data_IF_176232752482
#
_entry.id   IF_176232752482
#
_cell.length_a   1.000
_cell.length_b   1.000
_cell.length_c   1.000
_cell.angle_alpha   90.00
_cell.angle_beta   90.00
_cell.angle_gamma   90.00
#
_symmetry.space_group_name_H-M   'P 1'
#
loop_
_entity.id
_entity.type
_entity.pdbx_description
1 polymer ?
#
# COMPACT_ATOMS: atom_id res chain seq x y z
N UNK A 1 -29.38 -3.93 17.68
CA UNK A 1 -28.85 -4.55 16.74
C UNK A 1 -27.82 -4.37 16.51
N UNK A 2 -26.71 -4.21 16.40
CA UNK A 2 -25.60 -3.64 15.90
C UNK A 2 -25.27 -4.40 15.21
N UNK A 3 -25.03 -3.98 13.30
CA UNK A 3 -24.66 -4.75 12.37
C UNK A 3 -23.32 -4.29 13.02
N UNK A 4 -22.17 -5.45 12.96
CA UNK A 4 -20.92 -5.46 13.03
C UNK A 4 -20.65 -5.42 11.31
N UNK A 5 -20.04 -4.14 11.09
CA UNK A 5 -19.95 -3.62 9.75
C UNK A 5 -18.89 -4.26 9.46
N UNK A 6 -18.12 -5.87 8.94
CA UNK A 6 -17.02 -6.03 8.60
C UNK A 6 -16.13 -5.42 7.70
N UNK A 7 -15.24 -5.85 7.02
CA UNK A 7 -14.27 -4.65 6.12
C UNK A 7 -15.14 -5.36 5.10
N UNK A 8 -15.39 -4.35 3.71
CA UNK A 8 -16.46 -4.32 2.82
C UNK A 8 -15.61 -5.74 1.77
N UNK A 9 -15.91 -6.57 1.12
CA UNK A 9 -15.11 -7.68 0.22
C UNK A 9 -14.18 -6.67 -0.51
N UNK A 10 -14.96 -5.25 -1.27
CA UNK A 10 -13.99 -4.02 -1.92
C UNK A 10 -12.88 -3.94 -1.44
N UNK A 11 -12.77 -3.94 0.34
CA UNK A 11 -11.59 -3.11 0.79
C UNK A 11 -11.03 -4.26 1.04
N UNK A 12 -10.80 -5.57 1.38
CA UNK A 12 -10.15 -6.68 1.26
C UNK A 12 -9.71 -7.07 0.23
N UNK A 13 -9.96 -7.24 -0.88
CA UNK A 13 -9.44 -7.38 -2.21
C UNK A 13 -8.82 -6.41 -2.31
N UNK A 14 -8.76 -4.57 -2.01
CA UNK A 14 -7.58 -4.13 -2.48
C UNK A 14 -6.67 -3.96 -1.20
N UNK A 15 -6.93 -4.70 -0.64
CA UNK A 15 -5.86 -4.96 0.94
C UNK A 15 -4.89 -5.84 0.08
N UNK A 16 -5.59 -7.04 -0.34
CA UNK A 16 -4.56 -8.50 -1.18
C UNK A 16 -3.83 -8.21 -2.75
N UNK A 17 -4.69 -7.11 -3.36
CA UNK A 17 -3.68 -6.71 -4.62
C UNK A 17 -3.15 -5.47 -4.37
N UNK A 18 -3.11 -4.51 -3.54
CA UNK A 18 -2.34 -3.47 -2.66
C UNK A 18 -0.58 -4.14 -2.10
N UNK A 19 -0.84 -5.19 -1.01
CA UNK A 19 0.14 -6.02 -0.88
C UNK A 19 1.12 -6.79 -1.51
N UNK A 20 0.10 -7.33 -3.01
CA UNK A 20 0.76 -8.32 -3.71
C UNK A 20 1.71 -7.23 -4.45
N UNK A 21 1.19 -5.53 -5.08
CA UNK A 21 2.22 -4.96 -5.74
C UNK A 21 3.05 -4.36 -4.62
N UNK A 22 3.01 -3.83 -3.19
CA UNK A 22 3.68 -3.37 -2.79
C UNK A 22 5.36 -4.60 -2.61
N UNK A 23 5.30 -5.28 -2.49
CA UNK A 23 6.05 -6.42 -2.42
C UNK A 23 6.90 -6.57 -3.76
N UNK A 24 6.48 -6.01 -4.73
CA UNK A 24 7.15 -6.44 -6.39
C UNK A 24 7.79 -4.63 -6.18
N UNK A 25 6.83 -3.61 -5.91
CA UNK A 25 7.70 -2.32 -5.74
C UNK A 25 8.71 -2.26 -4.77
N UNK A 26 8.77 -2.58 -3.71
CA UNK A 26 9.57 -2.22 -2.63
C UNK A 26 11.06 -3.29 -2.85
N UNK A 27 10.83 -4.20 -3.67
CA UNK A 27 11.71 -5.41 -4.29
C UNK A 27 12.82 -5.30 -5.24
N UNK A 28 12.09 -4.41 -6.09
CA UNK A 28 12.34 -4.07 -7.83
C UNK A 28 12.40 -2.75 -8.25
N UNK A 29 11.80 -1.92 -7.19
CA UNK A 29 11.97 -0.18 -7.92
C UNK A 29 12.69 0.79 -6.93
N UNK A 30 13.18 0.33 -5.75
CA UNK A 30 14.72 1.12 -4.87
C UNK A 30 15.33 1.22 -6.25
N UNK A 31 15.58 2.89 -6.37
CA UNK A 31 16.70 3.28 -7.31
C UNK A 31 18.07 4.00 -6.12
N UNK A 32 19.02 3.51 -6.17
CA UNK A 32 19.82 4.39 -5.63
C UNK A 32 20.03 5.60 -6.33
N UNK A 33 20.31 6.39 -5.48
CA UNK A 33 20.69 7.97 -5.90
C UNK A 33 21.73 8.42 -6.10
N UNK A 34 22.71 7.66 -5.67
CA UNK A 34 24.35 7.71 -5.60
C UNK A 34 24.31 8.13 -4.14
N UNK A 35 23.94 8.71 -3.32
CA UNK A 35 24.22 9.30 -2.09
C UNK A 35 24.10 8.20 -1.40
N UNK A 36 24.67 8.25 -0.32
CA UNK A 36 24.55 7.14 0.68
C UNK A 36 23.66 6.83 1.63
N UNK A 37 22.89 5.87 1.75
CA UNK A 37 21.61 5.90 2.17
C UNK A 37 20.71 6.34 1.98
N UNK A 38 20.45 6.53 0.57
CA UNK A 38 19.51 7.30 0.11
C UNK A 38 19.21 6.52 -1.47
N UNK A 39 18.00 6.18 -0.75
CA UNK A 39 16.96 5.65 -1.88
C UNK A 39 15.69 6.24 -2.38
N UNK A 40 15.50 6.46 -4.09
CA UNK A 40 13.81 6.79 -4.12
C UNK A 40 13.42 5.74 -4.31
N UNK A 41 12.03 5.34 -3.41
CA UNK A 41 11.50 4.29 -3.50
C UNK A 41 10.03 4.50 -3.93
N UNK A 42 9.51 3.50 -4.88
CA UNK A 42 8.11 3.75 -5.35
C UNK A 42 6.94 3.49 -4.53
N UNK A 43 7.37 2.74 -3.68
CA UNK A 43 6.31 2.22 -2.54
C UNK A 43 5.67 3.29 -1.44
N UNK A 44 6.19 4.43 -1.84
CA UNK A 44 5.36 5.29 -0.80
C UNK A 44 4.49 5.98 -1.65
N UNK A 45 4.38 6.90 -2.82
CA UNK A 45 3.37 6.97 -3.77
C UNK A 45 2.68 6.05 -3.99
N UNK A 46 2.62 4.93 -3.77
CA UNK A 46 1.77 3.78 -4.55
C UNK A 46 0.89 3.77 -2.78
N UNK A 47 1.48 4.03 -1.82
CA UNK A 47 0.70 3.44 -0.93
C UNK A 47 -0.12 4.70 -0.38
N UNK A 48 0.22 6.16 -0.66
CA UNK A 48 -0.48 6.92 -0.76
C UNK A 48 -1.75 7.43 -1.60
N UNK A 49 -1.22 6.83 -2.44
CA UNK A 49 -2.55 6.77 -3.71
C UNK A 49 -3.95 5.53 -3.30
N UNK A 50 -3.46 4.55 -2.63
CA UNK A 50 -3.87 3.50 -1.94
C UNK A 50 -4.77 3.96 -0.58
N UNK A 51 -4.51 4.68 0.14
CA UNK A 51 -4.57 5.05 1.28
C UNK A 51 -5.92 6.42 1.01
N UNK A 52 -5.79 6.85 -0.54
CA UNK A 52 -6.60 8.03 -0.58
C UNK A 52 -7.57 7.63 -1.65
N UNK A 53 -7.59 7.15 -2.44
CA UNK A 53 -8.52 5.97 -2.88
C UNK A 53 -9.85 4.80 -1.85
N UNK A 54 -8.96 4.10 -1.06
CA UNK A 54 -9.54 3.37 -0.57
C UNK A 54 -9.90 3.62 0.90
N UNK A 55 -9.30 4.59 1.43
CA UNK A 55 -9.88 4.99 2.67
C UNK A 55 -8.05 4.79 3.39
N UNK A 56 -8.16 5.32 4.79
CA UNK A 56 -6.57 5.13 5.58
C UNK A 56 -6.60 3.49 6.14
N UNK A 57 -7.82 3.18 6.12
CA UNK A 57 -7.47 1.88 6.61
C UNK A 57 -7.23 0.76 5.86
N UNK A 58 -6.99 0.59 4.55
CA UNK A 58 -6.83 -0.03 3.75
C UNK A 58 -5.29 0.22 2.96
N UNK A 59 -4.89 1.76 3.13
CA UNK A 59 -3.52 1.91 3.01
C UNK A 59 -2.24 1.17 3.80
N UNK A 60 -3.05 1.49 5.18
CA UNK A 60 -2.26 1.19 6.46
C UNK A 60 -2.05 -0.80 6.50
N UNK A 61 -3.41 -1.04 6.08
CA UNK A 61 -2.97 -2.61 6.18
C UNK A 61 -2.41 -3.07 4.71
N UNK A 62 -1.77 -2.28 3.68
CA UNK A 62 -1.11 -2.83 2.84
C UNK A 62 0.52 -2.70 3.13
N UNK A 63 0.92 -1.99 3.60
CA UNK A 63 2.56 -1.77 3.33
C UNK A 63 2.66 -1.73 5.20
#
# INVERSE_FOLDING_TARGET
MNKQKGLSVKSVVAIGIGAAIYVILARFTSIPTGIPNTNIEIVYPFLALLATIYGPVVGFSVG
#
